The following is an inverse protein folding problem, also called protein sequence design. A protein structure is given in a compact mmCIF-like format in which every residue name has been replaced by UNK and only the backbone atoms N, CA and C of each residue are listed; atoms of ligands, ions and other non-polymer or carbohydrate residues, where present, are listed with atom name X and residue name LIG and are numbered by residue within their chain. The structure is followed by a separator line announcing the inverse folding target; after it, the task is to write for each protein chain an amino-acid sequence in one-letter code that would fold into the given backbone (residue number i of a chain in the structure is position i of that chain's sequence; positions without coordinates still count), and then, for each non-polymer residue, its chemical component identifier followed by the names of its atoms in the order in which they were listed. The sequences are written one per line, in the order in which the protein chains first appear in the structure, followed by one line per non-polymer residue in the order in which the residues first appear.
data_IF_338860600620
#
_entry.id   IF_338860600620
#
_cell.length_a   1.000
_cell.length_b   1.000
_cell.length_c   1.000
_cell.angle_alpha   90.00
_cell.angle_beta   90.00
_cell.angle_gamma   90.00
#
_symmetry.space_group_name_H-M   'P 1'
#
loop_
_entity.id
_entity.type
_entity.pdbx_description
1 polymer ?
#
# COMPACT_ATOMS: atom_id res chain seq x y z
N UNK A 1 23.69 -1.44 20.97
CA UNK A 1 23.45 -0.65 19.79
C UNK A 1 22.24 0.25 19.88
N UNK A 2 20.98 0.40 20.54
CA UNK A 2 20.05 0.87 20.36
C UNK A 2 20.77 2.53 21.55
N UNK A 3 21.45 1.81 22.53
CA UNK A 3 21.76 3.34 23.34
C UNK A 3 23.18 4.13 22.63
N UNK A 4 23.31 3.56 21.53
CA UNK A 4 24.43 4.92 20.85
C UNK A 4 24.20 5.29 19.55
N UNK A 5 22.30 4.87 18.93
CA UNK A 5 21.87 5.45 17.72
C UNK A 5 20.29 5.76 18.20
N UNK A 6 20.18 5.76 19.48
CA UNK A 6 18.25 6.91 19.41
C UNK A 6 19.20 7.40 21.09
N UNK A 7 18.28 8.35 21.04
CA UNK A 7 17.87 9.56 22.14
C UNK A 7 17.73 8.57 23.42
N UNK A 8 18.01 9.09 24.57
CA UNK A 8 17.79 8.50 25.83
C UNK A 8 16.49 7.90 26.19
N UNK A 9 15.62 8.36 26.12
CA UNK A 9 13.83 7.85 26.16
C UNK A 9 13.49 6.92 25.21
N UNK A 10 14.04 6.96 23.93
CA UNK A 10 13.42 6.08 22.64
C UNK A 10 14.52 4.85 23.14
N UNK A 11 15.52 4.84 23.78
CA UNK A 11 16.58 3.86 23.67
C UNK A 11 15.91 3.19 25.10
N UNK A 12 15.60 3.37 26.00
CA UNK A 12 15.02 2.88 26.69
C UNK A 12 13.65 2.68 27.17
N UNK A 13 12.53 2.77 25.88
CA UNK A 13 11.79 2.59 25.72
C UNK A 13 11.80 0.61 24.94
N UNK A 14 12.75 1.15 23.77
CA UNK A 14 13.47 -0.63 23.24
C UNK A 14 14.04 -1.29 24.26
N UNK A 15 14.55 -0.55 25.29
CA UNK A 15 15.09 -1.80 26.24
C UNK A 15 14.04 -2.59 27.12
N UNK A 16 13.01 -1.92 27.37
CA UNK A 16 11.97 -2.33 28.24
C UNK A 16 10.54 -2.82 27.61
N UNK A 17 11.11 -3.04 26.32
CA UNK A 17 9.93 -3.71 25.61
C UNK A 17 9.96 -4.79 25.75
N UNK A 18 9.14 -5.70 26.10
CA UNK A 18 9.64 -7.39 26.17
C UNK A 18 9.29 -7.60 24.81
N UNK A 19 10.47 -8.59 24.20
CA UNK A 19 10.71 -8.82 23.14
C UNK A 19 10.52 -8.65 22.04
N UNK A 20 11.25 -7.37 22.14
CA UNK A 20 11.01 -6.63 20.88
C UNK A 20 11.57 -7.15 19.06
N UNK A 21 10.80 -7.07 18.12
CA UNK A 21 10.89 -7.36 16.82
C UNK A 21 11.27 -6.52 16.00
N UNK A 22 11.88 -6.98 14.59
CA UNK A 22 12.27 -6.55 13.66
C UNK A 22 11.30 -6.68 12.32
N UNK A 23 10.31 -6.00 11.91
CA UNK A 23 9.00 -6.11 10.41
C UNK A 23 9.92 -5.61 9.50
N UNK A 24 10.31 -6.58 8.83
CA UNK A 24 11.07 -6.39 7.48
C UNK A 24 9.71 -5.71 6.48
N UNK A 25 10.24 -4.51 5.84
CA UNK A 25 9.09 -4.02 5.34
C UNK A 25 9.32 -4.37 3.61
N UNK A 26 8.38 -5.00 3.39
CA UNK A 26 8.02 -5.17 1.58
C UNK A 26 7.64 -4.82 0.91
N UNK A 27 7.57 -4.58 -0.45
CA UNK A 27 6.60 -4.31 -1.67
C UNK A 27 6.29 -5.66 -2.34
N UNK A 28 5.00 -6.20 -2.41
CA UNK A 28 4.42 -7.08 -3.24
C UNK A 28 3.70 -6.62 -3.96
N UNK A 29 3.60 -7.22 -5.11
CA UNK A 29 3.16 -6.63 -6.96
C UNK A 29 2.99 -7.92 -7.44
N UNK A 30 1.42 -8.14 -7.81
CA UNK A 30 0.93 -9.70 -9.25
C UNK A 30 1.27 -9.13 -10.21
N UNK A 31 1.47 -10.07 -10.84
CA UNK A 31 1.17 -9.52 -12.28
C UNK A 31 -0.37 -9.61 -13.11
N UNK A 32 -1.62 -10.25 -12.13
CA UNK A 32 -2.89 -10.26 -12.43
C UNK A 32 -3.23 -10.54 -10.80
N UNK A 33 -4.90 -10.08 -10.96
CA UNK A 33 -5.47 -10.56 -9.48
C UNK A 33 -6.64 -11.34 -10.18
N UNK A 34 -7.26 -11.88 -11.03
CA UNK A 34 -8.08 -12.75 -11.41
C UNK A 34 -7.39 -14.34 -11.56
N UNK A 35 -8.19 -15.77 -11.02
CA UNK A 35 -7.80 -16.81 -11.43
C UNK A 35 -9.27 -17.19 -11.84
N UNK A 36 -9.59 -17.53 -12.63
CA UNK A 36 -11.25 -17.98 -12.77
C UNK A 36 -12.33 -16.87 -11.53
N UNK A 37 -12.56 -18.09 -11.21
CA UNK A 37 -13.53 -17.13 -10.28
C UNK A 37 -12.77 -17.33 -8.74
N UNK A 38 -11.73 -16.25 -8.76
CA UNK A 38 -10.47 -16.75 -7.77
C UNK A 38 -10.20 -14.84 -7.91
N UNK A 39 -10.17 -13.76 -7.15
CA UNK A 39 -9.59 -12.57 -7.10
C UNK A 39 -8.46 -12.86 -6.02
N UNK A 40 -8.00 -11.85 -6.28
CA UNK A 40 -7.06 -11.25 -4.89
C UNK A 40 -7.21 -9.69 -4.50
N UNK A 41 -7.33 -9.39 -3.25
CA UNK A 41 -7.76 -8.20 -2.88
C UNK A 41 -6.45 -7.72 -1.81
N UNK A 42 -6.73 -6.92 -1.83
CA UNK A 42 -5.42 -5.68 -0.46
C UNK A 42 -4.39 -6.31 -0.46
N UNK A 43 -3.51 -6.87 0.81
CA UNK A 43 -2.16 -6.85 0.73
C UNK A 43 -2.02 -8.26 -0.04
N UNK A 44 -3.37 -9.17 -0.70
CA UNK A 44 -2.81 -10.78 -0.92
C UNK A 44 -2.71 -10.35 -2.85
N UNK A 45 -2.61 -8.70 -3.13
CA UNK A 45 -2.55 -8.79 -4.46
C UNK A 45 -1.21 -7.59 -4.49
N UNK A 46 -1.61 -6.88 -3.32
CA UNK A 46 -0.66 -5.42 -3.56
C UNK A 46 0.02 -5.35 -1.77
N UNK A 47 1.30 -5.55 -1.60
CA UNK A 47 1.77 -4.66 -0.81
C UNK A 47 2.27 -3.51 -0.70
N UNK A 48 1.90 -2.84 -0.83
CA UNK A 48 2.75 -0.80 -0.53
C UNK A 48 3.80 -0.77 0.97
N UNK A 49 4.87 -0.68 0.80
CA UNK A 49 5.47 -0.03 1.95
C UNK A 49 4.33 1.13 2.57
N UNK A 50 4.93 1.49 3.89
CA UNK A 50 3.50 2.06 4.84
C UNK A 50 3.69 3.79 4.43
N UNK A 51 4.75 3.89 3.98
CA UNK A 51 5.37 5.91 3.57
C UNK A 51 3.71 6.20 2.86
N UNK A 52 3.07 5.54 2.05
CA UNK A 52 2.24 6.04 1.11
C UNK A 52 0.49 6.47 2.43
N UNK A 53 0.62 5.64 3.73
CA UNK A 53 -0.50 5.57 4.27
C UNK A 53 -1.96 5.16 3.72
N UNK A 54 -1.63 3.72 2.71
CA UNK A 54 -2.43 3.51 1.69
C UNK A 54 -3.25 2.16 1.67
N UNK A 55 -2.68 1.30 2.79
CA UNK A 55 -3.20 -0.11 2.34
C UNK A 55 -4.41 -0.28 2.70
N UNK A 56 -5.03 0.38 3.62
CA UNK A 56 -6.24 -0.41 4.28
C UNK A 56 -7.31 0.64 3.19
N UNK A 57 -7.06 1.93 2.92
CA UNK A 57 -8.24 2.62 1.75
C UNK A 57 -7.60 1.39 0.15
N UNK A 58 -6.82 1.15 -0.05
CA UNK A 58 -6.40 0.24 -1.36
C UNK A 58 -7.31 -0.58 -1.25
N UNK A 59 -7.49 -1.39 0.03
CA UNK A 59 -7.94 -3.06 0.18
C UNK A 59 -9.53 -2.38 0.26
N UNK A 60 -9.81 -1.49 0.79
CA UNK A 60 -12.13 -1.00 0.57
C UNK A 60 -11.88 -0.76 -0.35
N UNK A 61 -11.03 0.05 -1.74
CA UNK A 61 -11.41 0.68 -2.84
C UNK A 61 -11.35 -0.69 -3.73
N UNK A 62 -10.80 -1.84 -3.74
CA UNK A 62 -10.77 -2.86 -4.46
C UNK A 62 -12.10 -3.93 -3.54
N UNK A 63 -12.58 -3.65 -2.65
CA UNK A 63 -13.79 -4.38 -2.30
C UNK A 63 -15.10 -3.95 -3.32
N UNK A 64 -14.99 -2.14 -2.90
CA UNK A 64 -16.22 -1.45 -3.10
C UNK A 64 -16.30 -1.70 -4.28
N UNK A 65 -15.29 -1.29 -5.54
CA UNK A 65 -15.24 -1.50 -6.87
C UNK A 65 -15.36 -3.24 -7.54
N UNK A 66 -15.19 -3.89 -7.09
CA UNK A 66 -16.09 -5.18 -7.39
C UNK A 66 -16.86 -5.50 -7.05
N UNK A 67 -17.64 -4.95 -5.84
CA UNK A 67 -18.86 -5.20 -5.75
C UNK A 67 -19.60 -3.91 -6.74
N UNK A 68 -19.18 -2.97 -6.86
CA UNK A 68 -20.11 -2.06 -8.04
C UNK A 68 -20.08 -2.76 -9.67
N UNK A 69 -19.15 -3.69 -9.79
CA UNK A 69 -18.52 -4.10 -10.93
C UNK A 69 -19.72 -5.33 -11.40
N UNK A 70 -19.56 -6.53 -9.98
CA UNK A 70 -20.73 -7.39 -9.89
C UNK A 70 -21.85 -6.65 -9.88
N UNK A 71 -22.87 -5.44 -9.55
CA UNK A 71 -24.06 -5.02 -9.95
C UNK A 71 -24.09 -4.53 -10.99
N UNK A 72 -23.07 -3.87 -12.19
CA UNK A 72 -23.34 -3.21 -12.83
C UNK A 72 -23.35 -4.97 -14.44
N UNK A 73 -22.54 -5.81 -14.13
CA UNK A 73 -23.09 -7.03 -15.00
C UNK A 73 -23.91 -7.99 -14.29
N UNK A 74 -24.95 -6.99 -13.53
CA UNK A 74 -26.19 -8.12 -12.89
C UNK A 74 -26.24 -9.28 -12.55
N UNK A 75 -24.42 -9.83 -12.31
CA UNK A 75 -24.12 -10.94 -11.26
C UNK A 75 -23.04 -12.07 -12.26
N UNK A 76 -23.11 -11.55 -13.51
CA UNK A 76 -22.05 -12.47 -14.16
C UNK A 76 -20.55 -12.12 -13.85
N UNK A 77 -20.30 -12.90 -12.89
CA UNK A 77 -19.01 -12.97 -12.50
C UNK A 77 -18.06 -12.82 -13.14
N UNK A 78 -17.50 -14.04 -14.53
CA UNK A 78 -16.86 -13.27 -15.35
C UNK A 78 -16.65 -12.25 -15.82
N UNK A 79 -17.81 -11.86 -16.30
CA UNK A 79 -17.58 -10.38 -17.02
C UNK A 79 -17.19 -9.57 -15.84
N UNK A 80 -17.94 -9.80 -14.47
CA UNK A 80 -17.29 -8.44 -13.83
C UNK A 80 -16.01 -8.43 -13.42
N UNK A 81 -15.02 -9.56 -13.05
CA UNK A 81 -13.97 -9.55 -13.13
C UNK A 81 -12.79 -9.33 -13.73
N UNK A 82 -13.50 -9.85 -15.23
CA UNK A 82 -12.34 -9.30 -16.38
C UNK A 82 -12.83 -7.66 -16.35
N UNK A 83 -13.62 -7.03 -15.60
CA UNK A 83 -14.05 -5.63 -16.13
C UNK A 83 -13.00 -4.86 -14.84
N UNK A 84 -13.28 -5.37 -14.07
CA UNK A 84 -12.55 -4.90 -12.44
C UNK A 84 -10.90 -5.10 -12.38
N UNK A 85 -10.91 -5.95 -12.78
CA UNK A 85 -9.27 -6.07 -12.83
C UNK A 85 -8.12 -4.93 -12.82
N UNK A 86 -8.26 -4.87 -14.98
CA UNK A 86 -7.48 -3.91 -15.24
C UNK A 86 -7.07 -2.49 -14.43
N UNK A 87 -8.19 -1.85 -13.92
CA UNK A 87 -8.52 -0.67 -13.44
C UNK A 87 -7.54 -1.07 -11.59
N UNK A 88 -7.74 -2.30 -11.44
CA UNK A 88 -7.07 -2.08 -9.82
C UNK A 88 -5.64 -2.69 -9.59
N UNK A 89 -5.18 -3.83 -10.74
CA UNK A 89 -3.95 -3.75 -11.33
C UNK A 89 -2.95 -2.05 -11.75
N UNK A 90 -3.73 -0.85 -12.43
CA UNK A 90 -2.95 0.15 -12.42
C UNK A 90 -3.22 0.58 -10.96
N UNK A 91 -4.42 0.67 -10.54
CA UNK A 91 -4.16 1.02 -8.85
C UNK A 91 -3.25 0.87 -7.62
N UNK A 92 -2.92 -0.48 -8.05
CA UNK A 92 -1.86 -1.38 -7.04
C UNK A 92 -0.60 -1.28 -7.54
N UNK A 93 0.18 -0.82 -8.80
CA UNK A 93 0.94 -0.61 -8.99
C UNK A 93 1.02 0.93 -8.77
N UNK A 94 0.52 1.88 -9.18
CA UNK A 94 0.52 3.34 -8.84
C UNK A 94 0.89 3.52 -7.30
N UNK A 95 0.22 2.76 -6.52
CA UNK A 95 0.36 3.30 -4.99
C UNK A 95 1.49 2.49 -4.43
N UNK A 96 2.27 1.16 -5.18
CA UNK A 96 3.58 0.87 -4.75
C UNK A 96 4.80 1.90 -4.96
N UNK A 97 4.50 1.94 -6.48
CA UNK A 97 4.97 3.21 -7.04
C UNK A 97 6.02 4.49 -6.37
N UNK A 98 4.79 5.14 -5.84
CA UNK A 98 4.55 6.50 -5.24
C UNK A 98 4.59 6.05 -3.70
N UNK A 99 4.44 4.65 -3.09
CA UNK A 99 5.04 4.09 -1.69
C UNK A 99 6.70 4.26 -1.63
N UNK A 100 7.10 3.86 -2.82
CA UNK A 100 8.47 3.30 -2.77
C UNK A 100 9.30 5.12 -3.20
N UNK A 101 8.83 6.49 -4.02
CA UNK A 101 9.62 7.60 -3.73
C UNK A 101 9.07 8.12 -2.88
N UNK A 102 7.82 8.02 -2.34
CA UNK A 102 7.85 8.78 -0.75
C UNK A 102 9.02 7.91 0.23
N UNK A 103 9.21 7.04 0.31
CA UNK A 103 9.94 5.88 1.71
C UNK A 103 11.53 6.59 1.36
N UNK A 104 11.95 6.74 0.12
CA UNK A 104 13.29 7.11 -1.06
C UNK A 104 13.63 8.53 -0.45
N UNK A 105 12.90 9.51 -0.80
CA UNK A 105 13.18 10.66 -0.67
C UNK A 105 12.94 11.26 1.31
N UNK A 106 12.31 10.31 1.76
CA UNK A 106 12.22 10.74 3.14
C UNK A 106 13.13 9.89 4.30
N UNK A 107 13.62 8.92 3.96
CA UNK A 107 14.15 7.88 4.69
C UNK A 107 15.77 8.18 4.23
N UNK A 108 16.01 7.78 2.38
CA UNK A 108 17.33 8.05 2.26
C UNK A 108 18.06 9.14 1.47
N UNK A 109 17.31 9.66 0.92
CA UNK A 109 17.95 10.87 -0.05
C UNK A 109 17.76 11.97 0.42
N UNK A 110 17.29 12.29 2.30
CA UNK A 110 16.76 12.99 2.83
C UNK A 110 16.04 14.54 1.89
N UNK A 111 15.57 14.71 0.87
CA UNK A 111 14.56 15.25 -0.27
C UNK A 111 13.48 15.93 0.57
N UNK A 112 13.09 15.32 1.52
CA UNK A 112 11.47 15.40 2.26
C UNK A 112 11.15 16.91 2.46
N UNK A 113 10.93 17.57 1.74
CA UNK A 113 10.12 18.86 2.22
C UNK A 113 8.76 19.48 2.62
N UNK A 114 8.22 19.38 3.80
CA UNK A 114 7.42 19.90 4.18
C UNK A 114 6.16 20.61 3.34
N UNK A 115 5.16 20.27 2.95
CA UNK A 115 3.83 20.58 1.80
C UNK A 115 4.54 20.20 0.19
N UNK A 116 5.15 19.91 0.55
CA UNK A 116 5.43 19.13 -0.63
C UNK A 116 4.20 18.36 -1.34
N UNK A 117 3.92 18.86 -2.52
CA UNK A 117 2.84 17.88 -3.57
C UNK A 117 2.96 17.00 -3.98
N UNK A 118 4.20 16.08 -4.33
CA UNK A 118 4.47 15.09 -4.55
C UNK A 118 5.03 14.02 -3.33
N UNK A 119 4.33 14.12 -2.21
CA UNK A 119 4.86 13.84 -0.67
C UNK A 119 3.54 13.21 -0.51
N UNK A 120 2.38 13.79 -1.09
CA UNK A 120 1.21 13.19 -0.49
C UNK A 120 0.94 12.12 0.71
N UNK A 121 0.54 11.93 1.26
CA UNK A 121 -0.19 10.32 1.99
C UNK A 121 -1.50 9.88 0.59
N UNK A 122 -1.90 8.82 1.22
CA UNK A 122 -3.43 8.73 0.92
C UNK A 122 -3.60 7.61 -0.46
N UNK A 123 -4.66 7.36 -0.92
CA UNK A 123 -4.83 6.13 -1.81
C UNK A 123 -4.53 6.63 -3.04
N UNK A 124 -4.56 8.12 -3.51
CA UNK A 124 -4.90 8.71 -4.89
C UNK A 124 -3.26 9.45 -4.79
N UNK A 125 -2.65 10.11 -6.17
CA UNK A 125 -1.49 10.47 -6.08
C UNK A 125 -1.81 12.13 -6.69
N UNK A 126 -1.48 13.15 -6.00
CA UNK A 126 -1.42 14.63 -6.76
C UNK A 126 -2.04 14.78 -7.97
N UNK A 127 -3.44 15.40 -7.97
CA UNK A 127 -3.91 15.66 -9.25
C UNK A 127 -5.33 14.61 -9.39
N UNK A 128 -5.32 14.08 -8.36
CA UNK A 128 -6.57 13.12 -8.87
C UNK A 128 -7.74 12.99 -7.37
#
# INVERSE_FOLDING_TARGET
MSESLLSAPLAEMVVRTPQPFVQTIVDVEVPRMVFGRVCLIGDAAFTARPHAAAGTAKAAENGWTLAASLMDTEGDVDAALRAWEPGQLELGRNLVARARDVGERSQFRGSWVPGDPDLRFGLYGPGR
#
